data_IF_800309017297
#
_entry.id   IF_800309017297
#
_cell.length_a   1.000
_cell.length_b   1.000
_cell.length_c   1.000
_cell.angle_alpha   90.00
_cell.angle_beta   90.00
_cell.angle_gamma   90.00
#
_symmetry.space_group_name_H-M   'P 1'
#
loop_
_entity.id
_entity.type
_entity.pdbx_description
1 polymer ?
#
# COMPACT_ATOMS: atom_id res chain seq x y z
N UNK A 1 -0.85 -2.13 -20.69
CA UNK A 1 -1.10 -1.60 -21.95
C UNK A 1 -2.42 -0.85 -21.80
N UNK A 2 -2.04 0.83 -21.61
CA UNK A 2 -2.72 1.30 -21.82
C UNK A 2 -2.89 1.69 -23.84
N UNK A 3 -4.16 1.22 -24.04
CA UNK A 3 -4.58 1.49 -25.35
C UNK A 3 -5.01 3.27 -25.20
N UNK A 4 -4.28 3.94 -26.16
CA UNK A 4 -4.79 5.24 -26.32
C UNK A 4 -5.66 4.95 -27.72
N UNK A 5 -6.43 5.44 -27.81
CA UNK A 5 -7.80 6.12 -28.71
C UNK A 5 -7.09 7.22 -29.41
N UNK A 6 -7.39 7.62 -30.24
CA UNK A 6 -7.02 8.78 -31.85
C UNK A 6 -8.00 9.77 -31.00
N UNK A 7 -7.72 10.94 -30.52
CA UNK A 7 -8.37 12.50 -29.95
C UNK A 7 -9.02 12.52 -31.37
N UNK A 8 -10.42 12.84 -31.44
CA UNK A 8 -11.06 13.20 -32.88
C UNK A 8 -11.83 14.90 -32.57
N UNK A 9 -12.05 15.40 -30.99
CA UNK A 9 -12.62 16.12 -30.98
C UNK A 9 -11.80 17.63 -29.85
N UNK A 10 -11.61 17.20 -29.25
CA UNK A 10 -11.00 17.64 -27.85
C UNK A 10 -10.01 17.03 -27.11
N UNK A 11 -8.24 17.84 -27.44
CA UNK A 11 -7.47 16.70 -27.10
C UNK A 11 -7.26 17.55 -25.52
N UNK A 12 -7.57 18.30 -24.45
CA UNK A 12 -7.58 18.58 -23.20
C UNK A 12 -8.42 17.39 -22.46
N UNK A 13 -9.78 17.69 -22.72
CA UNK A 13 -10.38 16.96 -22.26
C UNK A 13 -10.23 15.18 -22.01
N UNK A 14 -9.16 14.66 -23.51
CA UNK A 14 -9.36 13.99 -23.97
C UNK A 14 -7.59 13.37 -22.71
N UNK A 15 -6.63 14.47 -22.63
CA UNK A 15 -5.80 14.01 -21.96
C UNK A 15 -6.34 14.27 -20.42
N UNK A 16 -6.94 15.25 -19.23
CA UNK A 16 -7.60 15.09 -18.13
C UNK A 16 -8.04 13.55 -17.99
N UNK A 17 -8.77 13.07 -18.87
CA UNK A 17 -9.13 11.52 -18.53
C UNK A 17 -8.30 10.49 -18.44
N UNK A 18 -6.78 10.34 -19.18
CA UNK A 18 -5.93 9.67 -18.62
C UNK A 18 -5.22 9.56 -17.46
N UNK A 19 -4.56 8.33 -16.78
CA UNK A 19 -4.18 8.51 -15.76
C UNK A 19 -3.32 9.53 -15.44
N UNK A 20 -2.57 10.10 -16.07
CA UNK A 20 -1.51 11.27 -15.82
C UNK A 20 -2.34 12.29 -15.05
N UNK A 21 -3.51 12.36 -15.21
CA UNK A 21 -4.04 13.59 -14.15
C UNK A 21 -5.13 12.82 -13.02
N UNK A 22 -4.78 12.35 -12.31
CA UNK A 22 -5.78 11.32 -11.55
C UNK A 22 -5.61 12.36 -10.29
N UNK A 23 -6.95 12.03 -9.24
CA UNK A 23 -6.75 12.66 -8.11
C UNK A 23 -5.72 12.42 -7.20
N UNK A 24 -4.44 12.82 -6.64
CA UNK A 24 -3.54 12.28 -5.88
C UNK A 24 -4.37 11.83 -4.35
N UNK A 25 -4.46 11.00 -3.74
CA UNK A 25 -4.85 10.82 -2.03
C UNK A 25 -3.46 10.99 -1.03
N UNK A 26 -3.42 11.85 -0.65
CA UNK A 26 -1.58 12.24 0.57
C UNK A 26 -2.78 11.01 1.53
N UNK A 27 -1.31 10.19 2.07
CA UNK A 27 -1.89 9.65 3.18
C UNK A 27 -1.70 10.96 4.62
N UNK A 28 -2.70 10.70 5.19
CA UNK A 28 -2.77 11.79 6.38
C UNK A 28 -2.00 11.41 7.26
N UNK A 29 -1.03 12.68 7.94
CA UNK A 29 0.17 12.47 9.27
C UNK A 29 -0.75 11.62 10.41
N UNK A 30 -2.03 12.03 10.88
CA UNK A 30 -3.14 11.53 11.55
C UNK A 30 -4.25 11.26 11.60
N UNK A 31 -5.09 10.37 12.28
CA UNK A 31 -6.52 9.90 11.89
C UNK A 31 -6.49 8.35 11.31
N UNK A 32 -7.68 9.14 10.69
CA UNK A 32 -7.76 7.40 10.09
C UNK A 32 -6.82 7.53 8.56
N UNK A 33 -6.27 5.92 8.62
CA UNK A 33 -5.44 5.50 7.40
C UNK A 33 -3.45 6.02 7.91
N UNK A 34 -3.82 6.78 8.71
CA UNK A 34 -2.56 7.52 9.13
C UNK A 34 -1.41 6.50 9.86
N UNK A 35 -1.90 5.57 9.95
CA UNK A 35 -0.52 4.45 10.97
C UNK A 35 -0.31 3.54 10.17
N UNK A 36 1.23 3.51 10.38
CA UNK A 36 2.28 2.60 9.51
C UNK A 36 3.10 1.79 10.67
N UNK A 37 3.24 0.38 10.17
CA UNK A 37 3.58 -0.81 11.02
C UNK A 37 5.18 -0.26 10.97
N UNK A 38 6.16 0.33 9.85
CA UNK A 38 7.75 1.02 10.33
C UNK A 38 6.93 2.50 10.29
N UNK A 39 7.75 3.50 11.17
CA UNK A 39 7.95 4.73 10.91
C UNK A 39 9.15 4.80 10.09
N UNK A 40 9.50 6.27 9.78
CA UNK A 40 10.35 6.54 8.48
C UNK A 40 11.70 6.60 9.46
N UNK A 41 12.24 6.00 10.15
CA UNK A 41 13.22 5.97 10.91
C UNK A 41 13.89 4.50 11.11
N UNK A 42 12.61 3.45 11.08
CA UNK A 42 13.08 2.08 11.55
C UNK A 42 14.09 1.66 10.49
N UNK A 43 14.49 2.65 9.05
CA UNK A 43 15.27 1.94 8.27
C UNK A 43 17.01 2.50 8.70
N UNK A 44 17.00 3.42 9.80
CA UNK A 44 18.06 3.86 10.05
C UNK A 44 18.91 2.92 10.97
N UNK A 45 18.71 2.04 11.37
CA UNK A 45 19.23 0.88 11.90
C UNK A 45 19.18 -0.19 12.06
N UNK A 46 19.69 -1.07 10.79
CA UNK A 46 19.65 -2.73 10.88
C UNK A 46 18.50 -3.33 10.09
N UNK A 47 18.46 -4.14 9.14
CA UNK A 47 18.01 -5.31 8.95
C UNK A 47 16.86 -5.20 8.27
N UNK A 48 16.34 -4.87 6.90
CA UNK A 48 15.70 -5.63 5.94
C UNK A 48 15.74 -6.84 6.21
N UNK A 49 14.57 -7.63 6.57
CA UNK A 49 14.27 -8.96 6.61
C UNK A 49 12.81 -9.11 6.71
N UNK A 50 12.40 -9.61 5.25
CA UNK A 50 10.82 -10.09 5.10
C UNK A 50 9.80 -10.28 6.49
N UNK A 51 8.34 -9.42 6.58
CA UNK A 51 7.25 -9.44 7.38
C UNK A 51 6.91 -10.00 6.57
N UNK A 52 6.49 -10.88 6.27
CA UNK A 52 5.09 -11.55 5.93
C UNK A 52 4.49 -11.50 7.36
N UNK A 53 3.11 -11.30 7.16
CA UNK A 53 1.75 -11.37 8.07
C UNK A 53 2.09 -12.44 8.91
N UNK A 54 2.38 -13.21 10.26
CA UNK A 54 2.13 -13.88 10.77
C UNK A 54 0.60 -14.38 10.25
N UNK A 55 0.38 -15.46 9.67
CA UNK A 55 -0.69 -16.08 9.33
C UNK A 55 -0.78 -16.57 10.73
N UNK A 56 -2.05 -16.22 11.59
CA UNK A 56 -2.41 -16.80 12.69
C UNK A 56 -2.56 -18.90 12.58
N UNK A 57 -1.32 -19.07 13.14
CA UNK A 57 -0.94 -20.81 13.22
C UNK A 57 -1.50 -20.84 14.72
N UNK A 58 -2.32 -22.07 14.24
CA UNK A 58 -3.33 -22.75 15.20
C UNK A 58 -2.28 -23.64 16.46
N UNK A 59 -1.75 -24.29 15.77
CA UNK A 59 -0.67 -24.83 15.99
C UNK A 59 -0.09 -24.62 17.61
N UNK A 60 -0.17 -23.56 17.80
CA UNK A 60 0.53 -23.74 19.40
C UNK A 60 -0.41 -23.77 20.72
N UNK A 61 -1.74 -23.79 20.50
CA UNK A 61 -2.33 -23.56 21.81
C UNK A 61 -2.17 -25.17 22.16
N UNK A 62 -2.55 -25.97 21.39
CA UNK A 62 -2.42 -27.26 21.95
C UNK A 62 -0.97 -27.70 22.70
N UNK A 63 0.39 -27.35 22.60
CA UNK A 63 1.37 -28.20 23.85
C UNK A 63 1.50 -27.01 24.81
N UNK A 64 0.69 -26.79 25.76
CA UNK A 64 0.39 -25.89 26.54
C UNK A 64 -0.38 -26.62 28.06
N UNK A 65 -1.09 -27.60 27.84
CA UNK A 65 -2.06 -28.58 28.17
C UNK A 65 -1.15 -30.17 28.66
N UNK A 66 -0.31 -30.28 28.95
CA UNK A 66 0.35 -31.25 29.70
C UNK A 66 1.64 -30.82 30.56
N UNK A 67 1.25 -31.15 31.89
CA UNK A 67 2.06 -31.25 32.93
C UNK A 67 0.89 -31.67 33.88
#
# INVERSE_FOLDING_TARGET
>A
MTHKRKVQDNALKAALRTPMFKQRIVKARKGKGSYQRGGKQSNRQGSGENREAPSVSVTRIVVMRAA
#
